data_IF_767552716257
#
_entry.id   IF_767552716257
#
_cell.length_a   1.000
_cell.length_b   1.000
_cell.length_c   1.000
_cell.angle_alpha   90.00
_cell.angle_beta   90.00
_cell.angle_gamma   90.00
#
_symmetry.space_group_name_H-M   'P 1'
#
loop_
_entity.id
_entity.type
_entity.pdbx_description
1 polymer ?
#
# COMPACT_ATOMS: atom_id res chain seq x y z
N UNK A 1 -24.62 -16.25 -2.55
CA UNK A 1 -23.99 -15.40 -2.80
C UNK A 1 -22.64 -16.55 -3.83
N UNK A 2 -22.67 -16.20 -5.01
CA UNK A 2 -21.36 -16.58 -5.96
C UNK A 2 -20.24 -16.36 -5.69
N UNK A 3 -19.51 -17.41 -5.03
CA UNK A 3 -17.95 -16.97 -4.98
C UNK A 3 -17.44 -17.41 -6.15
N UNK A 4 -16.56 -16.51 -6.70
CA UNK A 4 -15.12 -16.74 -7.59
C UNK A 4 -14.58 -18.35 -7.24
N UNK A 5 -14.24 -18.97 -7.81
CA UNK A 5 -13.53 -20.21 -7.29
C UNK A 5 -12.45 -19.48 -7.03
N UNK A 6 -11.25 -20.08 -6.28
CA UNK A 6 -10.11 -20.20 -5.65
C UNK A 6 -9.56 -19.80 -6.89
N UNK A 7 -9.31 -20.74 -7.74
CA UNK A 7 -8.50 -20.58 -8.83
C UNK A 7 -8.46 -19.95 -10.15
N UNK A 8 -9.37 -19.18 -10.00
CA UNK A 8 -9.84 -18.07 -10.95
C UNK A 8 -9.54 -17.03 -10.35
N UNK A 9 -9.09 -16.53 -8.30
CA UNK A 9 -8.64 -15.28 -8.12
C UNK A 9 -7.46 -15.53 -8.54
N UNK A 10 -6.76 -13.90 -9.07
CA UNK A 10 -5.97 -13.16 -9.80
C UNK A 10 -4.74 -13.59 -8.28
N UNK A 11 -3.99 -13.82 -8.32
CA UNK A 11 -2.94 -13.25 -7.24
C UNK A 11 -1.98 -12.27 -7.44
N UNK A 12 -3.25 -10.93 -7.16
CA UNK A 12 -2.40 -9.66 -7.77
C UNK A 12 -1.13 -9.50 -6.81
N UNK A 13 -1.04 -9.87 -5.35
CA UNK A 13 0.30 -9.68 -4.20
C UNK A 13 1.23 -10.01 -5.11
N UNK A 14 1.46 -11.13 -5.39
CA UNK A 14 2.03 -11.77 -5.86
C UNK A 14 2.99 -11.63 -7.28
N UNK A 15 2.60 -11.12 -7.94
CA UNK A 15 1.86 -10.59 -9.66
C UNK A 15 2.29 -9.22 -10.18
N UNK A 16 1.71 -8.22 -8.82
CA UNK A 16 2.03 -7.13 -9.24
C UNK A 16 1.97 -6.30 -8.42
N UNK A 17 2.03 -5.88 -6.85
CA UNK A 17 2.45 -5.67 -5.83
C UNK A 17 3.48 -5.96 -5.49
N UNK A 18 3.62 -6.76 -5.06
CA UNK A 18 5.73 -7.17 -5.02
C UNK A 18 6.52 -6.74 -5.51
N UNK A 19 6.35 -6.95 -7.30
CA UNK A 19 7.17 -6.91 -7.92
C UNK A 19 7.39 -5.15 -7.73
N UNK A 20 6.21 -4.42 -7.83
CA UNK A 20 6.24 -2.97 -7.72
C UNK A 20 7.19 -1.99 -6.92
N UNK A 21 6.35 -2.83 -5.45
CA UNK A 21 7.65 -2.56 -4.26
C UNK A 21 8.83 -3.01 -4.51
N UNK A 22 9.48 -3.75 -5.11
CA UNK A 22 10.52 -4.53 -4.99
C UNK A 22 11.28 -3.31 -6.21
N UNK A 23 10.96 -2.29 -6.99
CA UNK A 23 11.31 -2.06 -8.10
C UNK A 23 11.26 -0.14 -7.24
N UNK A 24 10.45 -0.09 -6.44
CA UNK A 24 10.30 1.30 -5.51
C UNK A 24 11.70 1.39 -4.41
N UNK A 25 11.92 -0.07 -3.89
CA UNK A 25 13.05 0.03 -3.26
C UNK A 25 14.12 0.11 -3.72
N UNK A 26 14.55 -0.40 -5.46
CA UNK A 26 15.94 -0.46 -5.76
C UNK A 26 16.23 1.35 -6.86
N UNK A 27 14.59 2.12 -6.34
CA UNK A 27 14.94 3.47 -7.09
C UNK A 27 15.33 4.36 -5.42
N UNK A 28 15.53 3.38 -4.14
CA UNK A 28 15.78 4.43 -2.84
C UNK A 28 14.60 4.51 -2.33
N UNK A 29 13.51 4.62 -2.68
CA UNK A 29 12.03 4.62 -2.14
C UNK A 29 11.89 3.43 -1.14
N UNK A 30 11.65 3.95 0.46
CA UNK A 30 11.41 3.61 1.59
C UNK A 30 9.66 3.06 1.59
N UNK A 31 9.04 2.12 1.04
CA UNK A 31 8.19 1.87 1.52
C UNK A 31 7.25 1.02 2.82
N UNK A 32 5.95 1.67 2.97
CA UNK A 32 5.34 1.18 4.23
C UNK A 32 4.63 -0.15 3.97
N UNK A 33 5.33 -1.35 4.56
CA UNK A 33 4.12 -2.60 4.41
C UNK A 33 3.27 -2.53 5.56
N UNK A 34 1.61 -2.80 5.00
CA UNK A 34 0.63 -2.81 5.56
C UNK A 34 0.05 -3.86 5.46
N UNK A 35 -0.76 -4.34 6.96
CA UNK A 35 -1.40 -5.61 6.78
C UNK A 35 -3.02 -5.18 6.06
N UNK A 36 -3.89 -6.46 5.49
CA UNK A 36 -4.93 -6.24 4.99
C UNK A 36 -5.96 -5.30 6.22
N UNK A 37 -5.78 -5.32 7.10
CA UNK A 37 -6.46 -4.64 8.14
C UNK A 37 -5.47 -3.35 8.68
N UNK A 38 -5.46 -2.19 8.43
CA UNK A 38 -4.65 -0.61 9.09
C UNK A 38 -5.46 -0.15 9.84
N UNK A 39 -4.38 0.31 11.06
CA UNK A 39 -5.13 1.40 11.60
C UNK A 39 -4.09 2.55 11.53
N UNK A 40 -4.90 3.70 11.60
CA UNK A 40 -3.86 5.22 11.32
C UNK A 40 -2.87 5.01 11.60
N UNK A 41 -2.49 4.73 12.72
CA UNK A 41 -1.22 4.73 13.18
C UNK A 41 0.08 3.97 12.53
N UNK A 42 -0.45 3.45 11.44
CA UNK A 42 0.65 2.13 10.80
C UNK A 42 0.58 3.10 9.64
N UNK A 43 0.29 4.22 9.68
CA UNK A 43 0.39 4.97 8.03
C UNK A 43 0.97 6.49 8.61
N UNK A 44 1.49 6.48 9.80
CA UNK A 44 1.55 7.92 10.06
C UNK A 44 0.27 9.21 10.67
N UNK A 45 -1.06 8.49 10.74
CA UNK A 45 -2.26 9.35 11.07
C UNK A 45 -3.06 8.95 12.21
N UNK A 46 -3.24 9.85 12.60
CA UNK A 46 -4.30 10.33 14.06
C UNK A 46 -5.42 9.76 13.64
N UNK A 47 -6.26 9.81 12.44
CA UNK A 47 -7.46 9.30 12.02
C UNK A 47 -7.67 9.24 10.29
N UNK A 48 -8.14 8.61 9.70
CA UNK A 48 -8.36 8.17 8.30
C UNK A 48 -8.84 9.71 7.59
N UNK A 49 -9.49 10.36 7.97
CA UNK A 49 -9.92 11.29 7.45
C UNK A 49 -8.54 13.07 7.13
N UNK A 50 -7.38 12.53 7.89
CA UNK A 50 -6.12 13.22 8.09
C UNK A 50 -5.67 13.50 7.08
N UNK A 51 -5.62 14.66 6.53
CA UNK A 51 -5.12 15.01 4.93
C UNK A 51 -3.32 15.76 5.58
N UNK A 52 -2.53 14.99 5.51
CA UNK A 52 -1.05 15.65 5.48
C UNK A 52 -0.70 16.53 4.47
N UNK A 53 -0.89 17.80 4.26
CA UNK A 53 -0.44 18.72 3.33
C UNK A 53 0.95 19.36 4.16
N UNK A 54 2.23 19.34 3.59
CA UNK A 54 3.65 19.68 3.46
C UNK A 54 3.22 21.08 3.61
N UNK A 55 3.90 22.30 4.53
CA UNK A 55 3.61 23.78 4.38
C UNK A 55 3.75 24.23 3.68
N UNK A 56 4.99 23.64 3.24
CA UNK A 56 5.76 24.04 1.49
C UNK A 56 6.18 23.12 0.47
N UNK A 57 5.55 22.96 -0.74
CA UNK A 57 6.29 22.20 -1.73
C UNK A 57 7.93 22.44 -2.15
N UNK A 58 8.34 21.39 -1.84
CA UNK A 58 10.13 21.45 -2.37
C UNK A 58 10.03 20.93 -3.74
N UNK A 59 10.10 22.02 -4.62
CA UNK A 59 10.57 21.41 -6.20
C UNK A 59 12.46 21.28 -6.02
#
# INVERSE_FOLDING_TARGET
MNKTPDYLKIDEKHHAEEPFLQQLEELGWAAKHTEQTQAPSDSERENFAQVVLLPELRF
#
